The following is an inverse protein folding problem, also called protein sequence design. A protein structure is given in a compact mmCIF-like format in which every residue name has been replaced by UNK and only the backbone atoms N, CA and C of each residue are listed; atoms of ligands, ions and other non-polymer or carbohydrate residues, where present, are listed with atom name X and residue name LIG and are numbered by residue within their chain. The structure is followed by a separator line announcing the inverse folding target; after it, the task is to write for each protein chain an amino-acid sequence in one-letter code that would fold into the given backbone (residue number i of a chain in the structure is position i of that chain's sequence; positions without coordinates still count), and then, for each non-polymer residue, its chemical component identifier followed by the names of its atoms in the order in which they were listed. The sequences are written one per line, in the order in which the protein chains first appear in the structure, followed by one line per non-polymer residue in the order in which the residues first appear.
data_IF_430784315867
#
_entry.id   IF_430784315867
#
_cell.length_a   1.000
_cell.length_b   1.000
_cell.length_c   1.000
_cell.angle_alpha   90.00
_cell.angle_beta   90.00
_cell.angle_gamma   90.00
#
_symmetry.space_group_name_H-M   'P 1'
#
loop_
_entity.id
_entity.type
_entity.pdbx_description
1 polymer ?
#
# COMPACT_ATOMS: atom_id res chain seq x y z
N UNK A 1 -16.13 38.97 -5.51
CA UNK A 1 -15.56 38.18 -4.31
C UNK A 1 -16.20 37.00 -4.49
N UNK A 2 -15.64 36.06 -5.42
CA UNK A 2 -14.82 35.17 -4.84
C UNK A 2 -14.72 34.37 -3.50
N UNK A 3 -15.26 32.82 -3.74
CA UNK A 3 -14.21 32.22 -2.37
C UNK A 3 -15.27 31.11 -1.60
N UNK A 4 -16.22 30.52 -1.98
CA UNK A 4 -16.85 29.78 -1.33
C UNK A 4 -15.58 28.21 -1.60
N UNK A 5 -14.58 28.26 -0.91
CA UNK A 5 -13.84 27.18 -0.62
C UNK A 5 -14.20 25.58 -0.06
N UNK A 6 -15.10 25.13 -1.35
CA UNK A 6 -14.95 23.27 -1.29
C UNK A 6 -14.75 22.72 0.17
N UNK A 7 -15.69 22.46 0.67
CA UNK A 7 -14.85 21.05 2.02
C UNK A 7 -14.30 20.12 1.21
N UNK A 8 -13.48 19.78 1.52
CA UNK A 8 -12.88 18.51 0.95
C UNK A 8 -13.71 17.08 1.86
N UNK A 9 -14.90 16.31 1.65
CA UNK A 9 -15.11 15.95 1.87
C UNK A 9 -14.53 14.19 1.92
N UNK A 10 -13.78 13.87 3.03
CA UNK A 10 -13.24 12.65 2.69
C UNK A 10 -13.96 12.00 3.60
N UNK A 11 -14.62 11.44 2.33
CA UNK A 11 -15.13 9.89 2.35
C UNK A 11 -14.66 8.91 3.03
N UNK A 12 -14.74 7.71 2.95
CA UNK A 12 -14.45 6.74 3.14
C UNK A 12 -13.39 6.09 2.79
N UNK A 13 -12.30 5.73 2.63
CA UNK A 13 -10.89 5.68 1.69
C UNK A 13 -11.83 4.51 0.67
N UNK A 14 -11.57 5.52 -0.46
CA UNK A 14 -12.32 5.01 -1.63
C UNK A 14 -11.11 3.19 -2.22
N UNK A 15 -11.58 2.19 -2.15
CA UNK A 15 -10.84 1.14 -2.66
C UNK A 15 -10.60 1.59 -4.29
N UNK A 16 -9.00 1.43 -4.48
CA UNK A 16 -8.54 1.46 -5.54
C UNK A 16 -9.74 1.14 -6.92
N UNK A 17 -9.73 2.31 -7.81
CA UNK A 17 -10.93 0.81 -8.56
C UNK A 17 -10.41 0.30 -9.22
N UNK A 18 -10.93 -0.51 -9.50
CA UNK A 18 -10.48 -2.09 -10.60
C UNK A 18 -10.58 -1.41 -11.79
N UNK A 19 -9.44 -1.67 -12.54
CA UNK A 19 -9.01 -1.02 -13.94
C UNK A 19 -9.92 -2.22 -14.72
N UNK A 20 -10.40 -1.75 -16.40
CA UNK A 20 -10.94 -2.46 -16.96
C UNK A 20 -10.56 -3.97 -17.74
N UNK A 21 -10.89 -4.87 -17.87
CA UNK A 21 -10.27 -6.00 -17.99
C UNK A 21 -9.32 -6.12 -19.10
N UNK A 22 -9.67 -5.46 -20.46
CA UNK A 22 -8.63 -5.01 -21.07
C UNK A 22 -7.06 -4.24 -20.59
N UNK A 23 -7.26 -4.10 -19.98
CA UNK A 23 -6.15 -3.27 -19.05
C UNK A 23 -5.39 -4.26 -18.59
N UNK A 24 -6.21 -4.75 -17.84
CA UNK A 24 -5.41 -6.00 -16.56
C UNK A 24 -5.01 -7.40 -17.48
N UNK A 25 -5.85 -7.32 -18.47
CA UNK A 25 -5.65 -8.67 -19.24
C UNK A 25 -3.78 -7.94 -20.05
N UNK A 26 -3.95 -7.00 -20.59
CA UNK A 26 -2.55 -6.71 -21.05
C UNK A 26 -1.20 -6.87 -20.20
N UNK A 27 -2.05 -6.09 -18.68
CA UNK A 27 -0.67 -6.06 -18.14
C UNK A 27 -0.22 -7.65 -17.85
N UNK A 28 -1.05 -8.44 -17.39
CA UNK A 28 -0.63 -10.14 -17.32
C UNK A 28 0.04 -10.24 -18.79
N UNK A 29 -0.83 -10.48 -19.25
CA UNK A 29 0.61 -10.72 -21.13
C UNK A 29 2.02 -9.83 -20.51
N UNK A 30 1.72 -8.76 -20.86
CA UNK A 30 3.36 -8.21 -20.24
C UNK A 30 4.25 -8.94 -19.63
N UNK A 31 3.69 -9.12 -18.23
CA UNK A 31 4.48 -9.82 -17.41
C UNK A 31 5.00 -11.61 -17.33
N UNK A 32 3.84 -11.82 -18.68
CA UNK A 32 3.87 -13.18 -18.97
C UNK A 32 5.52 -13.10 -20.01
N UNK A 33 5.39 -12.02 -21.24
CA UNK A 33 6.37 -11.85 -21.86
C UNK A 33 7.60 -11.35 -21.28
N UNK A 34 7.63 -10.69 -20.06
CA UNK A 34 8.59 -10.09 -19.83
C UNK A 34 9.43 -10.32 -17.93
N UNK A 35 8.71 -10.66 -17.91
CA UNK A 35 8.20 -10.93 -15.87
C UNK A 35 10.18 -11.46 -15.63
N UNK A 36 10.34 -12.24 -15.93
CA UNK A 36 12.07 -12.54 -15.63
C UNK A 36 12.72 -11.40 -15.58
N UNK A 37 12.90 -10.15 -16.40
CA UNK A 37 13.21 -9.15 -16.60
C UNK A 37 12.93 -7.54 -15.54
N UNK A 38 11.53 -7.65 -15.44
CA UNK A 38 10.99 -6.36 -15.20
C UNK A 38 10.26 -6.40 -13.42
N UNK A 39 10.52 -7.77 -12.83
CA UNK A 39 9.67 -7.98 -11.53
C UNK A 39 10.67 -7.44 -10.44
N UNK A 40 10.24 -6.84 -9.34
CA UNK A 40 11.07 -6.57 -8.90
C UNK A 40 11.56 -7.96 -7.20
N UNK A 41 12.81 -7.94 -7.06
CA UNK A 41 13.03 -9.13 -6.33
C UNK A 41 12.14 -9.37 -4.94
N UNK A 42 12.05 -10.88 -5.06
CA UNK A 42 10.97 -11.24 -3.93
C UNK A 42 11.13 -11.18 -2.82
N UNK A 43 10.39 -10.78 -1.60
CA UNK A 43 10.15 -9.98 -0.32
C UNK A 43 8.81 -10.63 0.95
N UNK A 44 8.63 -11.06 1.39
CA UNK A 44 7.99 -11.17 2.13
C UNK A 44 6.44 -9.78 2.10
N UNK A 45 7.54 -8.73 2.17
CA UNK A 45 6.46 -7.23 2.74
C UNK A 45 6.42 -6.72 1.38
N UNK A 46 7.28 -6.57 0.28
CA UNK A 46 6.98 -5.80 -0.36
C UNK A 46 6.71 -5.65 -1.96
N UNK A 47 7.52 -7.42 -2.16
CA UNK A 47 6.97 -7.65 -3.58
C UNK A 47 6.79 -9.20 -3.80
N UNK A 48 5.53 -9.81 -3.39
CA UNK A 48 5.28 -10.77 -3.42
C UNK A 48 4.43 -11.05 -4.54
N UNK A 49 3.36 -12.92 -4.31
CA UNK A 49 2.33 -12.98 -5.77
C UNK A 49 0.94 -11.77 -5.46
N UNK A 50 0.99 -11.39 -4.24
CA UNK A 50 -0.10 -10.70 -3.77
C UNK A 50 0.02 -9.51 -4.53
N UNK A 51 1.40 -8.56 -4.73
CA UNK A 51 1.71 -7.47 -5.26
C UNK A 51 1.06 -7.70 -7.10
N UNK A 52 1.56 -8.79 -7.42
CA UNK A 52 1.94 -8.76 -8.88
C UNK A 52 0.03 -8.74 -9.14
N UNK A 53 -0.88 -9.45 -8.81
CA UNK A 53 -2.42 -9.78 -9.11
C UNK A 53 -3.04 -8.12 -8.60
N UNK A 54 -2.33 -7.23 -7.56
CA UNK A 54 -2.86 -5.97 -6.80
C UNK A 54 -2.29 -4.84 -8.34
N UNK A 55 -0.84 -5.18 -8.93
CA UNK A 55 -0.36 -4.46 -9.71
C UNK A 55 -1.60 -4.49 -11.24
N UNK A 56 -1.53 -6.03 -11.58
CA UNK A 56 -2.47 -6.37 -12.99
C UNK A 56 -3.75 -5.62 -12.47
N UNK A 57 -4.31 -5.82 -11.63
CA UNK A 57 -5.55 -5.18 -11.45
C UNK A 57 -6.13 -3.77 -10.88
N UNK A 58 -4.98 -3.02 -10.82
CA UNK A 58 -5.54 -1.61 -9.96
C UNK A 58 -4.45 -0.67 -10.99
N UNK A 59 -3.09 -1.01 -11.42
CA UNK A 59 -1.76 -0.70 -11.38
C UNK A 59 -0.95 -0.12 -10.54
N UNK A 60 -1.00 -0.47 -9.64
CA UNK A 60 -0.58 0.09 -8.39
C UNK A 60 0.21 -1.55 -8.15
N UNK A 61 1.54 -1.41 -6.97
CA UNK A 61 2.02 -2.38 -6.68
C UNK A 61 2.14 -2.40 -5.24
N UNK A 62 1.52 -3.51 -4.70
CA UNK A 62 1.22 -3.03 -3.00
C UNK A 62 0.46 -4.73 -2.60
N UNK A 63 0.79 -4.75 -1.27
CA UNK A 63 0.00 -6.00 -0.21
C UNK A 63 -0.26 -5.38 0.34
N UNK A 64 -1.90 -5.92 0.40
CA UNK A 64 -2.99 -5.54 1.67
C UNK A 64 -2.75 -6.61 2.78
N UNK A 65 -2.23 -7.40 2.64
CA UNK A 65 -2.12 -8.56 3.76
C UNK A 65 -0.66 -7.45 4.44
N UNK A 66 0.38 -6.81 3.97
CA UNK A 66 0.82 -6.26 4.75
C UNK A 66 0.69 -4.91 5.21
N UNK A 67 0.06 -4.17 4.14
CA UNK A 67 -0.76 -3.33 4.92
C UNK A 67 -1.63 -3.07 6.23
N UNK A 68 -2.62 -4.04 6.07
CA UNK A 68 -3.16 -4.02 7.29
C UNK A 68 -2.48 -4.83 8.41
N UNK A 69 -1.95 -6.21 8.53
CA UNK A 69 -1.08 -7.00 9.54
C UNK A 69 -0.19 -5.65 10.08
N UNK A 70 0.57 -4.82 9.71
CA UNK A 70 1.45 -4.02 10.09
C UNK A 70 1.04 -2.42 10.85
N UNK A 71 -0.38 -1.91 9.87
CA UNK A 71 -0.90 -1.17 10.68
C UNK A 71 -2.10 -1.65 12.09
N UNK A 72 -2.39 -2.74 11.73
CA UNK A 72 -3.22 -3.78 12.80
C UNK A 72 -2.41 -3.80 14.38
N UNK A 73 -0.83 -4.45 14.00
CA UNK A 73 -0.23 -4.41 14.60
C UNK A 73 0.27 -3.57 15.46
N UNK A 74 0.75 -2.29 14.81
CA UNK A 74 1.49 -1.14 15.47
C UNK A 74 0.03 -0.49 16.19
N UNK A 75 -1.41 -0.64 15.75
CA UNK A 75 -2.50 -0.02 16.66
C UNK A 75 -2.76 -0.95 18.02
N UNK A 76 -2.57 -2.27 17.76
CA UNK A 76 -2.42 -3.45 18.71
C UNK A 76 -1.75 -3.20 20.01
N UNK A 77 -0.32 -3.17 19.59
CA UNK A 77 1.04 -2.64 20.22
C UNK A 77 0.91 -1.26 21.08
N UNK A 78 0.03 -0.51 20.34
CA UNK A 78 -0.05 0.90 21.21
C UNK A 78 -1.06 0.54 22.56
N UNK A 79 -2.55 0.07 21.90
CA UNK A 79 -3.36 -0.17 22.77
C UNK A 79 -2.69 -0.92 24.19
N UNK A 80 -1.92 -2.35 23.90
CA UNK A 80 -1.43 -3.03 24.69
C UNK A 80 -0.32 -2.41 25.64
N UNK A 81 0.59 -1.34 25.29
CA UNK A 81 1.33 -0.70 25.88
C UNK A 81 1.06 0.42 26.40
N UNK A 82 0.10 0.77 26.27
CA UNK A 82 -0.91 1.92 27.20
C UNK A 82 -1.65 0.96 28.73
N UNK A 83 -2.33 0.27 28.50
CA UNK A 83 -2.77 -0.64 29.27
C UNK A 83 -2.07 -1.31 30.62
N UNK A 84 -0.82 -1.95 29.83
CA UNK A 84 0.42 -2.69 30.39
C UNK A 84 1.40 -1.30 31.63
N UNK A 85 1.22 -0.17 30.40
CA UNK A 85 1.71 1.36 31.40
C UNK A 85 1.00 1.65 32.72
N UNK A 86 -0.35 1.92 32.16
CA UNK A 86 -1.55 1.85 33.44
C UNK A 86 -1.32 0.54 35.09
N UNK A 87 -1.38 -0.08 34.34
CA UNK A 87 -1.26 -1.64 35.34
C UNK A 87 0.35 -1.57 36.34
N UNK A 88 1.21 -1.68 35.48
CA UNK A 88 2.60 -1.21 36.39
C UNK A 88 2.57 0.43 36.99
N UNK A 89 2.33 1.46 36.36
CA UNK A 89 2.08 2.06 37.04
C UNK A 89 0.98 2.28 38.79
N UNK A 90 0.46 1.45 38.53
CA UNK A 90 -0.38 0.96 40.00
C UNK A 90 0.30 -0.18 40.85
N UNK A 91 1.03 -0.96 39.97
CA UNK A 91 1.59 -2.16 40.93
C UNK A 91 3.08 -2.00 41.38
N UNK A 92 3.93 -1.28 40.73
CA UNK A 92 5.49 -1.33 40.73
C UNK A 92 5.91 0.40 39.58
N UNK A 93 5.78 1.44 39.91
CA UNK A 93 5.63 2.89 39.21
C UNK A 93 7.32 2.49 38.87
N UNK A 94 7.99 1.54 39.79
CA UNK A 94 9.44 1.79 39.62
C UNK A 94 10.18 1.11 37.32
N UNK A 95 9.27 0.61 37.29
CA UNK A 95 9.32 -0.60 35.93
C UNK A 95 8.55 0.61 34.68
N UNK A 96 8.11 1.53 35.11
CA UNK A 96 7.22 2.35 34.38
C UNK A 96 8.06 2.84 33.56
N UNK A 97 9.32 3.19 33.43
CA UNK A 97 10.57 3.61 32.13
C UNK A 97 10.91 2.34 31.23
N UNK A 98 11.04 1.13 31.86
CA UNK A 98 11.03 -0.12 30.76
C UNK A 98 9.97 -0.05 29.98
N UNK A 99 8.85 -0.21 30.20
CA UNK A 99 7.65 -0.39 29.69
C UNK A 99 7.26 0.87 28.69
N UNK A 100 7.47 1.97 29.01
CA UNK A 100 7.30 3.18 28.10
C UNK A 100 8.28 2.71 27.13
N UNK A 101 9.79 2.61 27.10
CA UNK A 101 10.90 2.39 25.89
C UNK A 101 9.69 0.85 25.64
N UNK A 102 9.55 -0.06 25.90
CA UNK A 102 9.26 -1.56 25.32
C UNK A 102 7.86 -1.36 24.34
N UNK A 103 7.21 -0.04 25.07
CA UNK A 103 5.96 0.21 24.14
C UNK A 103 6.39 0.82 23.29
N UNK A 104 7.04 1.78 22.98
CA UNK A 104 7.34 2.91 21.76
C UNK A 104 7.94 1.54 20.65
N UNK A 105 9.19 1.02 20.98
CA UNK A 105 9.43 0.11 20.46
C UNK A 105 8.30 -0.66 19.17
N UNK A 106 7.35 -1.19 19.93
CA UNK A 106 6.70 -2.07 19.24
C UNK A 106 5.25 -1.55 19.15
N UNK A 107 5.51 -0.17 18.91
CA UNK A 107 4.60 0.87 18.16
C UNK A 107 5.60 1.15 16.25
N UNK A 108 6.15 1.67 17.13
CA UNK A 108 7.61 2.00 15.93
C UNK A 108 8.11 1.24 14.94
N UNK A 109 8.49 -0.17 15.81
CA UNK A 109 9.18 -1.15 14.21
C UNK A 109 7.92 -1.11 13.45
N UNK A 110 6.60 -1.75 13.75
CA UNK A 110 5.79 -2.53 12.71
C UNK A 110 5.59 -0.66 11.27
N UNK A 111 5.64 0.42 12.02
CA UNK A 111 5.44 1.39 11.26
C UNK A 111 6.06 2.26 10.26
N UNK A 112 7.71 1.70 11.36
CA UNK A 112 9.12 1.84 10.27
C UNK A 112 8.97 0.69 9.35
N UNK A 113 8.55 -0.03 9.34
CA UNK A 113 8.72 -1.53 8.26
C UNK A 113 7.53 -0.92 6.87
N UNK A 114 6.61 -0.37 7.49
CA UNK A 114 5.49 -0.19 6.47
C UNK A 114 5.84 1.23 6.12
N UNK A 115 6.36 2.09 6.05
CA UNK A 115 6.82 3.08 5.58
C UNK A 115 7.74 2.89 4.80
N UNK A 116 9.02 1.82 4.88
CA UNK A 116 9.74 1.48 4.17
C UNK A 116 9.67 0.87 2.92
N UNK A 117 8.03 0.08 3.21
CA UNK A 117 7.49 -1.03 2.08
C UNK A 117 6.79 -0.22 1.46
N UNK A 118 5.84 0.80 1.97
CA UNK A 118 5.47 2.13 1.29
C UNK A 118 6.02 2.57 -0.08
N UNK A 119 7.47 2.82 0.42
CA UNK A 119 8.54 3.74 -0.99
C UNK A 119 8.80 2.88 -1.38
N UNK A 120 9.25 1.23 -1.23
CA UNK A 120 9.63 0.00 -2.52
C UNK A 120 8.28 0.38 -3.15
N UNK A 121 7.06 -0.17 -2.64
CA UNK A 121 5.83 -0.23 -3.51
C UNK A 121 5.60 0.79 -4.79
N UNK A 122 5.78 2.41 -4.11
CA UNK A 122 6.16 3.71 -5.20
C UNK A 122 6.92 3.14 -6.10
N UNK A 123 8.23 3.33 -6.21
CA UNK A 123 9.14 2.54 -6.96
C UNK A 123 9.14 1.64 -7.94
N UNK A 124 8.07 -0.11 -7.31
CA UNK A 124 8.65 -0.74 -8.40
C UNK A 124 6.90 -0.26 -9.01
N UNK A 125 6.08 0.63 -8.27
CA UNK A 125 4.81 0.64 -9.17
C UNK A 125 5.26 1.92 -10.63
N UNK A 126 6.07 3.03 -10.52
CA UNK A 126 6.42 4.00 -11.24
C UNK A 126 7.02 2.91 -12.38
N UNK A 127 8.14 2.18 -11.62
CA UNK A 127 9.15 1.29 -12.71
C UNK A 127 8.18 0.29 -13.63
N UNK A 128 6.91 -0.15 -13.24
CA UNK A 128 6.93 -1.38 -13.98
C UNK A 128 6.02 -0.79 -14.44
N UNK A 129 5.00 0.36 -14.05
CA UNK A 129 3.87 1.67 -15.03
C UNK A 129 4.70 1.66 -16.18
N UNK A 130 5.82 2.45 -16.18
CA UNK A 130 6.73 2.96 -17.10
C UNK A 130 7.04 2.16 -18.55
N UNK A 131 7.33 1.21 -17.91
CA UNK A 131 7.59 -0.23 -18.89
C UNK A 131 6.49 -0.91 -19.59
N UNK A 132 5.01 -1.18 -18.87
CA UNK A 132 4.00 -1.47 -19.44
C UNK A 132 3.71 -0.49 -20.25
N UNK A 133 3.13 0.57 -19.88
CA UNK A 133 3.37 1.67 -21.47
C UNK A 133 4.28 1.69 -22.50
N UNK A 134 5.54 1.51 -22.44
CA UNK A 134 6.11 1.74 -23.27
C UNK A 134 5.98 0.51 -24.30
N UNK A 135 6.08 -0.68 -23.82
CA UNK A 135 5.03 -1.99 -24.34
C UNK A 135 3.79 -1.82 -24.83
N UNK A 136 3.04 -1.49 -24.02
CA UNK A 136 1.73 -1.63 -24.35
C UNK A 136 1.16 -1.42 -25.53
N UNK A 137 0.01 -1.96 -26.02
CA UNK A 137 -0.91 -1.75 -27.56
C UNK A 137 -1.98 -0.55 -27.95
N UNK A 138 -1.63 0.08 -28.95
CA UNK A 138 -2.62 1.07 -28.98
C UNK A 138 -3.90 1.07 -28.66
N UNK A 139 -4.47 -0.47 -28.71
CA UNK A 139 -5.87 -0.43 -28.38
C UNK A 139 -5.83 -0.22 -26.74
N UNK A 140 -5.09 -0.75 -25.96
CA UNK A 140 -4.99 -0.65 -24.53
C UNK A 140 -4.98 1.00 -23.95
N UNK A 141 -4.30 2.26 -24.74
CA UNK A 141 -4.37 3.62 -24.51
C UNK A 141 -5.42 3.84 -24.37
N UNK A 142 -6.46 3.30 -25.97
CA UNK A 142 -7.90 3.77 -26.75
C UNK A 142 -9.04 3.26 -25.04
N UNK A 143 -8.79 2.08 -24.55
CA UNK A 143 -9.46 1.72 -23.38
C UNK A 143 -9.37 2.44 -21.95
N UNK A 144 -8.34 2.86 -21.73
CA UNK A 144 -7.78 3.62 -20.70
C UNK A 144 -8.52 5.04 -20.68
N UNK A 145 -8.58 5.28 -22.07
CA UNK A 145 -9.07 6.92 -22.39
C UNK A 145 -10.44 7.02 -22.02
N UNK A 146 -11.19 5.68 -23.01
CA UNK A 146 -12.56 5.77 -22.85
C UNK A 146 -13.06 5.29 -21.23
N UNK A 147 -12.16 4.84 -20.44
CA UNK A 147 -12.68 4.04 -18.88
C UNK A 147 -12.13 4.91 -18.11
N UNK A 148 -11.11 6.04 -18.27
CA UNK A 148 -10.70 6.56 -16.89
C UNK A 148 -11.41 8.56 -17.47
N UNK A 149 -11.49 8.34 -18.60
CA UNK A 149 -11.99 9.57 -19.07
C UNK A 149 -13.48 10.01 -19.14
N UNK A 150 -14.10 8.91 -18.36
CA UNK A 150 -15.73 8.58 -18.45
C UNK A 150 -16.45 8.84 -19.98
N UNK A 151 -15.31 8.84 -20.77
CA UNK A 151 -16.06 8.94 -22.04
C UNK A 151 -17.03 8.04 -22.69
N UNK A 152 -16.93 6.90 -22.07
CA UNK A 152 -18.54 5.80 -22.18
C UNK A 152 -18.61 4.92 -20.79
#
# INVERSE_FOLDING_TARGET
KIGQRHRDDQGPPELPKTDPPKIVLARTHFLLEYGEDVLPPYHIFHSNSECIAVWCKTGRWSTLQTSVFLASVSVGNAKSATVAGMGIAAAHALLLPVVAVGGLAAVTAPMIILKQSKGKWEEATEMLTERFWGWAPNEVYVEAIERWGRLR
#
